data_IF_551284750077
#
_entry.id   IF_551284750077
#
_cell.length_a   1.000
_cell.length_b   1.000
_cell.length_c   1.000
_cell.angle_alpha   90.00
_cell.angle_beta   90.00
_cell.angle_gamma   90.00
#
_symmetry.space_group_name_H-M   'P 1'
#
loop_
_entity.id
_entity.type
_entity.pdbx_description
1 polymer ?
#
# COMPACT_ATOMS: atom_id res chain seq x y z
N UNK A 1 -44.44 15.05 1.51
CA UNK A 1 -43.97 15.92 0.86
C UNK A 1 -42.41 14.92 0.53
N UNK A 2 -42.27 14.90 -0.19
CA UNK A 2 -41.60 13.56 -0.25
C UNK A 2 -39.74 14.22 -1.21
N UNK A 3 -38.85 13.89 -0.12
CA UNK A 3 -37.46 14.62 -0.77
C UNK A 3 -37.05 13.37 -1.49
N UNK A 4 -37.20 13.82 -2.77
CA UNK A 4 -36.16 13.26 -3.74
C UNK A 4 -34.64 12.94 -3.35
N UNK A 5 -33.77 12.66 -2.82
CA UNK A 5 -32.58 12.89 -2.82
C UNK A 5 -31.95 12.29 -4.38
N UNK A 6 -31.75 13.32 -4.62
CA UNK A 6 -30.80 13.05 -6.43
C UNK A 6 -29.90 12.55 -6.40
N UNK A 7 -29.77 11.29 -7.98
CA UNK A 7 -28.25 10.74 -7.42
C UNK A 7 -27.19 11.43 -7.18
N UNK A 8 -26.47 11.13 -5.82
CA UNK A 8 -25.29 11.37 -5.58
C UNK A 8 -24.28 10.97 -7.36
N UNK A 9 -23.79 12.15 -7.11
CA UNK A 9 -23.24 12.59 -8.61
C UNK A 9 -21.73 11.50 -8.62
N UNK A 10 -22.03 10.48 -9.25
CA UNK A 10 -20.92 9.80 -9.49
C UNK A 10 -19.36 10.27 -9.46
N UNK A 11 -18.68 10.73 -8.10
CA UNK A 11 -17.66 10.82 -8.01
C UNK A 11 -16.47 10.31 -9.06
N UNK A 12 -15.88 11.18 -9.76
CA UNK A 12 -15.42 11.22 -11.31
C UNK A 12 -13.89 10.26 -10.43
N UNK A 13 -13.89 8.94 -11.41
CA UNK A 13 -12.38 8.01 -10.71
C UNK A 13 -11.16 8.69 -11.65
N UNK A 14 -10.30 9.63 -10.70
CA UNK A 14 -8.94 9.88 -11.17
C UNK A 14 -8.22 9.82 -10.44
N UNK A 15 -7.18 9.30 -10.69
CA UNK A 15 -6.31 9.17 -9.76
C UNK A 15 -5.24 9.68 -8.66
N UNK A 16 -5.98 11.37 -8.81
CA UNK A 16 -5.96 12.17 -7.88
C UNK A 16 -6.91 11.87 -6.35
N UNK A 17 -8.05 11.63 -6.74
CA UNK A 17 -9.35 10.59 -6.31
C UNK A 17 -9.08 9.62 -5.61
N UNK A 18 -8.46 8.80 -6.69
CA UNK A 18 -7.68 7.33 -5.76
C UNK A 18 -7.08 7.15 -4.69
N UNK A 19 -5.81 8.32 -4.75
CA UNK A 19 -4.83 8.63 -3.58
C UNK A 19 -5.28 9.20 -2.68
N UNK A 20 -6.37 10.58 -2.82
CA UNK A 20 -6.75 10.84 -1.89
C UNK A 20 -7.93 9.82 -0.47
N UNK A 21 -8.16 8.84 -1.26
CA UNK A 21 -9.33 7.81 -0.89
C UNK A 21 -8.22 6.89 0.16
N UNK A 22 -6.67 6.44 -0.81
CA UNK A 22 -5.96 5.76 -0.08
C UNK A 22 -5.40 6.69 1.36
N UNK A 23 -5.45 7.61 1.24
CA UNK A 23 -4.80 8.19 2.41
C UNK A 23 -5.50 8.76 3.30
N UNK A 24 -7.26 8.81 2.91
CA UNK A 24 -7.77 9.06 3.86
C UNK A 24 -8.35 7.62 4.83
N UNK A 25 -8.13 6.86 4.24
CA UNK A 25 -8.57 5.20 4.96
C UNK A 25 -7.04 4.94 6.03
N UNK A 26 -5.74 5.87 5.57
CA UNK A 26 -4.63 5.59 5.99
C UNK A 26 -4.70 6.00 7.24
N UNK A 27 -5.19 7.78 7.20
CA UNK A 27 -4.86 8.69 8.39
C UNK A 27 -6.15 8.57 8.85
N UNK A 28 -6.85 6.97 9.03
CA UNK A 28 -8.41 7.23 9.90
C UNK A 28 -7.12 5.81 10.90
N UNK A 29 -5.78 5.27 10.62
CA UNK A 29 -5.07 4.01 11.40
C UNK A 29 -5.66 2.74 10.61
N UNK A 30 -6.39 2.83 9.64
CA UNK A 30 -6.70 1.39 9.00
C UNK A 30 -5.81 0.65 8.16
N UNK A 31 -5.03 0.97 8.11
CA UNK A 31 -4.26 0.36 6.93
C UNK A 31 -2.49 0.05 7.72
N UNK A 32 -2.44 -1.03 7.94
CA UNK A 32 -1.00 -1.43 8.37
C UNK A 32 -0.29 -2.06 7.05
N UNK A 33 0.60 -1.80 6.81
CA UNK A 33 1.75 -1.75 5.87
C UNK A 33 3.18 -3.32 6.11
N UNK A 34 3.27 -4.14 5.11
CA UNK A 34 4.13 -4.88 5.71
C UNK A 34 4.81 -4.87 4.17
N UNK A 35 6.08 -5.43 4.00
CA UNK A 35 6.59 -6.07 2.69
C UNK A 35 7.64 -6.87 2.62
N UNK A 36 8.16 -7.52 1.22
CA UNK A 36 9.25 -8.58 1.31
C UNK A 36 9.84 -8.68 -0.10
N UNK A 37 11.08 -9.25 0.04
CA UNK A 37 11.44 -8.91 -1.57
C UNK A 37 11.25 -10.46 -1.74
N UNK A 38 12.03 -10.76 -3.20
CA UNK A 38 11.83 -12.00 -3.71
C UNK A 38 13.35 -13.02 -3.03
N UNK A 39 12.77 -13.76 -2.90
CA UNK A 39 13.96 -14.78 -2.03
C UNK A 39 14.01 -14.58 -0.30
N UNK A 40 12.89 -13.48 0.21
CA UNK A 40 12.38 -14.11 1.45
C UNK A 40 11.33 -14.56 2.08
N UNK A 41 11.41 -15.46 3.02
CA UNK A 41 10.44 -16.31 3.67
C UNK A 41 9.07 -15.95 3.93
N UNK A 42 8.93 -14.53 4.24
CA UNK A 42 7.96 -13.68 4.90
C UNK A 42 7.62 -12.43 4.41
N UNK A 43 6.44 -11.84 5.00
CA UNK A 43 6.50 -10.36 5.02
C UNK A 43 6.82 -9.88 6.17
N UNK A 44 7.48 -8.66 5.89
CA UNK A 44 8.37 -7.95 6.71
C UNK A 44 7.79 -6.67 7.32
N UNK A 45 7.81 -6.15 8.26
CA UNK A 45 7.89 -4.89 8.73
C UNK A 45 9.49 -4.10 9.73
N UNK A 46 10.25 -4.77 9.45
CA UNK A 46 11.56 -4.65 10.20
C UNK A 46 12.82 -6.35 10.17
N UNK A 47 13.84 -5.31 10.11
CA UNK A 47 15.10 -6.71 10.79
C UNK A 47 15.49 -6.04 12.10
N UNK A 48 15.99 -7.49 12.56
CA UNK A 48 16.98 -7.74 13.99
C UNK A 48 17.98 -8.22 13.50
N UNK A 49 18.95 -8.67 14.80
CA UNK A 49 20.11 -9.26 14.58
C UNK A 49 19.76 -10.45 16.34
N UNK A 50 19.53 -11.60 15.02
CA UNK A 50 19.37 -12.45 16.95
C UNK A 50 21.03 -12.61 18.07
N UNK A 51 20.52 -13.21 18.90
CA UNK A 51 21.92 -13.22 19.82
C UNK A 51 23.13 -14.09 18.90
N UNK A 52 23.18 -14.48 17.83
CA UNK A 52 23.61 -15.08 17.06
C UNK A 52 24.35 -14.33 16.08
N UNK A 53 24.06 -12.77 16.36
CA UNK A 53 24.53 -11.89 15.12
C UNK A 53 23.61 -12.23 13.91
N UNK A 54 23.05 -13.37 13.14
CA UNK A 54 22.32 -13.36 11.96
C UNK A 54 21.14 -12.03 12.34
N UNK A 55 20.86 -11.69 10.92
CA UNK A 55 19.57 -10.91 10.65
C UNK A 55 18.67 -12.06 10.94
N UNK A 56 17.77 -11.10 11.08
CA UNK A 56 16.08 -11.98 11.13
C UNK A 56 15.32 -11.21 10.91
N UNK A 57 13.82 -11.62 10.99
CA UNK A 57 12.86 -10.50 9.89
C UNK A 57 11.27 -10.23 11.10
N UNK A 58 11.38 -9.52 11.43
CA UNK A 58 9.54 -9.69 12.04
C UNK A 58 8.30 -9.66 11.23
N UNK A 59 7.65 -11.05 12.15
CA UNK A 59 6.55 -11.58 11.16
C UNK A 59 5.14 -10.51 11.34
N UNK A 60 5.57 -9.49 12.81
CA UNK A 60 4.06 -8.78 13.03
C UNK A 60 3.78 -7.41 12.99
N UNK A 61 2.66 -7.21 12.21
CA UNK A 61 1.84 -5.96 12.13
C UNK A 61 1.99 -5.06 12.81
N UNK A 62 2.62 -4.05 13.93
CA UNK A 62 2.33 -3.37 14.80
C UNK A 62 1.88 -1.70 15.05
N UNK A 63 1.83 -1.61 13.58
CA UNK A 63 1.62 -0.17 13.40
C UNK A 63 0.87 0.14 12.07
N UNK A 64 -0.14 1.12 12.17
CA UNK A 64 -0.44 1.71 10.97
C UNK A 64 0.21 2.39 10.17
N UNK A 65 0.03 3.02 8.49
CA UNK A 65 0.56 3.36 7.86
C UNK A 65 0.07 4.89 8.47
N UNK A 66 0.75 6.38 8.11
CA UNK A 66 0.34 7.62 7.95
C UNK A 66 1.10 8.20 6.86
N UNK A 67 0.45 9.35 7.14
CA UNK A 67 1.36 10.66 5.92
C UNK A 67 1.34 10.27 4.54
N UNK A 68 0.21 9.51 4.41
CA UNK A 68 -0.08 9.11 2.61
C UNK A 68 0.08 10.18 1.85
N UNK A 69 1.25 10.11 0.90
CA UNK A 69 1.43 11.41 -0.14
C UNK A 69 1.39 11.16 -1.49
N UNK A 70 0.58 11.59 -2.49
CA UNK A 70 1.35 11.33 -4.04
C UNK A 70 2.23 12.63 -4.16
N UNK A 71 3.26 12.08 -4.10
CA UNK A 71 4.80 13.19 -4.68
C UNK A 71 5.23 13.12 -6.00
N UNK A 72 4.30 12.25 -6.73
CA UNK A 72 3.89 11.97 -8.53
C UNK A 72 3.15 11.69 -9.23
N UNK A 73 2.79 11.87 -10.14
CA UNK A 73 1.40 11.32 -10.68
C UNK A 73 1.41 9.69 -10.77
N UNK A 74 2.70 9.30 -10.69
CA UNK A 74 2.86 7.80 -10.68
C UNK A 74 3.42 7.32 -9.09
N UNK A 75 3.73 7.79 -8.69
CA UNK A 75 4.47 8.12 -7.05
C UNK A 75 3.80 8.17 -5.83
N UNK A 76 3.46 7.47 -5.13
CA UNK A 76 2.80 7.21 -3.80
C UNK A 76 4.18 6.73 -2.97
N UNK A 77 4.08 7.78 -1.52
CA UNK A 77 5.06 8.14 -0.47
C UNK A 77 4.09 7.88 0.18
N UNK A 78 4.71 6.81 1.42
CA UNK A 78 3.79 6.75 3.19
C UNK A 78 4.70 6.54 4.31
N UNK A 79 4.25 7.10 5.45
CA UNK A 79 5.32 6.86 6.12
C UNK A 79 4.98 5.79 7.03
N UNK A 80 5.50 4.83 7.52
CA UNK A 80 5.23 3.45 8.30
C UNK A 80 5.82 3.27 9.50
N UNK A 81 5.98 2.22 10.49
CA UNK A 81 6.35 2.08 11.31
C UNK A 81 7.38 1.13 10.91
N UNK A 82 8.39 1.33 11.22
CA UNK A 82 9.77 0.44 11.02
C UNK A 82 10.35 -0.10 12.34
N UNK A 83 10.61 -1.46 12.59
CA UNK A 83 10.86 -2.49 13.64
C UNK A 83 12.27 -2.53 13.48
N UNK A 84 12.91 -1.78 14.45
CA UNK A 84 14.53 -2.08 14.67
C UNK A 84 15.44 -2.49 16.01
N UNK A 85 16.00 -3.54 16.11
CA UNK A 85 16.99 -3.79 16.73
C UNK A 85 16.36 -3.55 18.70
N UNK A 86 15.75 -4.61 19.09
CA UNK A 86 15.31 -4.57 20.19
C UNK A 86 14.95 -3.11 21.32
N UNK A 87 14.40 -2.42 19.83
CA UNK A 87 13.61 -1.14 20.43
C UNK A 87 12.57 -1.38 19.99
N UNK A 88 11.30 -1.26 20.40
CA UNK A 88 9.77 -0.18 20.06
C UNK A 88 10.63 0.97 19.32
N UNK A 89 10.17 0.53 18.02
CA UNK A 89 9.42 1.94 17.13
C UNK A 89 9.77 3.20 17.13
N UNK A 90 10.69 3.43 15.86
CA UNK A 90 10.80 5.04 15.66
C UNK A 90 9.42 5.46 14.95
N UNK A 91 8.34 6.08 15.27
CA UNK A 91 7.18 6.23 14.94
C UNK A 91 7.50 7.36 13.55
N UNK A 92 8.64 7.40 13.39
CA UNK A 92 8.37 9.13 12.69
C UNK A 92 9.40 8.59 11.54
N UNK A 93 10.60 7.73 11.37
CA UNK A 93 11.36 7.72 10.39
C UNK A 93 11.84 6.56 9.35
N UNK A 94 10.80 6.15 8.61
CA UNK A 94 10.58 4.92 7.31
C UNK A 94 9.38 5.55 6.53
N UNK A 95 10.01 6.00 5.50
CA UNK A 95 9.17 5.73 3.98
C UNK A 95 9.00 4.94 3.37
N UNK A 96 7.87 4.70 2.67
CA UNK A 96 7.45 3.48 1.92
C UNK A 96 6.96 3.67 0.73
N UNK A 97 7.52 3.19 -0.39
CA UNK A 97 7.35 4.00 -1.42
C UNK A 97 6.71 3.14 -2.52
N UNK A 98 5.72 3.18 -3.55
CA UNK A 98 5.30 2.55 -4.69
C UNK A 98 5.25 3.48 -5.62
N UNK A 99 6.00 3.04 -6.49
CA UNK A 99 6.21 3.26 -7.92
C UNK A 99 5.53 2.49 -8.74
N UNK A 100 3.76 3.45 -9.24
CA UNK A 100 2.59 3.03 -9.77
C UNK A 100 3.01 2.08 -11.56
N UNK A 101 4.23 3.00 -11.89
CA UNK A 101 4.40 2.00 -13.06
C UNK A 101 5.27 1.07 -13.04
N UNK A 102 5.63 0.72 -11.79
CA UNK A 102 6.28 -0.65 -12.14
C UNK A 102 6.04 -1.82 -11.17
N UNK A 103 4.48 -1.22 -10.92
CA UNK A 103 3.23 -2.41 -10.23
C UNK A 103 3.02 -3.42 -11.68
N UNK A 104 3.20 -4.67 -11.29
CA UNK A 104 2.49 -5.80 -12.01
C UNK A 104 1.51 -5.95 -12.10
N UNK A 105 0.31 -6.24 -10.10
CA UNK A 105 -0.59 -6.45 -9.62
C UNK A 105 -0.89 -5.93 -8.70
N UNK A 106 -2.15 -5.99 -8.88
CA UNK A 106 -2.93 -5.29 -7.21
C UNK A 106 -4.09 -6.81 -7.15
N UNK A 107 -3.86 -7.53 -5.92
CA UNK A 107 -4.95 -8.38 -5.56
C UNK A 107 -5.61 -8.28 -4.20
N UNK A 108 -6.73 -7.68 -3.90
CA UNK A 108 -7.31 -8.26 -3.09
C UNK A 108 -7.72 -9.59 -2.30
N UNK A 109 -7.56 -10.20 -1.14
CA UNK A 109 -8.05 -11.67 -0.62
C UNK A 109 -8.06 -11.38 0.82
N UNK A 110 -9.18 -11.58 1.26
CA UNK A 110 -9.57 -11.57 2.90
C UNK A 110 -9.56 -9.85 3.64
N UNK A 111 -9.17 -9.63 4.12
CA UNK A 111 -8.32 -8.08 5.02
C UNK A 111 -7.11 -7.87 3.91
N UNK A 112 -6.74 -8.39 2.93
CA UNK A 112 -5.53 -8.24 2.58
C UNK A 112 -5.05 -7.71 1.19
N UNK A 113 -4.37 -6.74 1.05
CA UNK A 113 -4.47 -5.81 -0.44
C UNK A 113 -2.82 -6.50 -0.48
N UNK A 114 -2.61 -6.86 -1.42
CA UNK A 114 -0.85 -7.20 -2.30
C UNK A 114 -0.76 -6.59 -3.36
N UNK A 115 0.54 -5.88 -3.34
CA UNK A 115 0.35 -4.64 -4.27
C UNK A 115 2.03 -5.88 -5.01
N UNK A 116 1.95 -6.05 -6.26
CA UNK A 116 3.30 -6.79 -6.80
C UNK A 116 4.00 -5.37 -7.66
N UNK A 117 5.39 -5.24 -6.83
CA UNK A 117 6.16 -3.90 -7.78
C UNK A 117 7.44 -5.07 -8.12
N UNK A 118 7.49 -4.62 -9.51
CA UNK A 118 8.77 -5.46 -10.15
C UNK A 118 9.75 -4.15 -10.93
N UNK A 119 11.01 -3.52 -10.81
CA UNK A 119 11.33 -2.71 -11.11
C UNK A 119 13.08 -3.54 -11.02
N UNK A 120 13.48 -3.25 -12.25
CA UNK A 120 15.10 -3.56 -12.95
C UNK A 120 15.51 -4.97 -12.30
N UNK A 121 15.07 -5.89 -12.37
CA UNK A 121 14.87 -7.38 -11.91
C UNK A 121 15.22 -7.71 -10.55
N UNK A 122 14.34 -6.77 -9.58
CA UNK A 122 13.87 -7.03 -8.31
C UNK A 122 12.24 -6.71 -8.36
N UNK A 123 11.62 -7.51 -7.08
CA UNK A 123 10.43 -7.50 -7.37
C UNK A 123 10.36 -7.74 -5.73
N UNK A 124 9.25 -6.70 -5.38
CA UNK A 124 8.98 -6.03 -4.03
C UNK A 124 7.59 -6.24 -3.89
N UNK A 125 7.16 -6.83 -2.89
CA UNK A 125 5.33 -7.73 -2.68
C UNK A 125 5.42 -6.66 -1.86
N UNK A 126 4.15 -5.74 -1.98
CA UNK A 126 3.55 -5.12 -0.77
C UNK A 126 2.42 -5.73 -0.55
N UNK A 127 2.23 -5.90 1.34
CA UNK A 127 0.71 -6.53 1.52
C UNK A 127 0.36 -5.31 2.74
N UNK A 128 -1.05 -4.51 2.42
CA UNK A 128 -1.35 -3.97 3.01
C UNK A 128 -2.58 -4.68 3.77
N UNK A 129 -3.09 -4.33 4.83
CA UNK A 129 -3.72 -5.18 6.27
C UNK A 129 -4.77 -4.08 6.03
N UNK A 130 -5.89 -4.61 6.26
CA UNK A 130 -7.45 -3.78 6.49
C UNK A 130 -8.00 -4.43 7.61
N UNK A 131 -9.12 -3.55 8.14
CA UNK A 131 -10.48 -4.20 9.40
C UNK A 131 -11.06 -5.21 8.35
N UNK A 132 -11.32 -5.08 7.37
CA UNK A 132 -12.49 -6.33 7.06
C UNK A 132 -11.60 -6.16 5.59
N UNK A 133 -12.70 -7.04 4.42
CA UNK A 133 -12.56 -7.42 3.03
C UNK A 133 -13.21 -6.77 2.41
N UNK A 134 -14.03 -6.51 2.90
CA UNK A 134 -15.55 -5.16 2.14
C UNK A 134 -14.12 -3.82 2.30
N UNK A 135 -13.26 -3.33 2.95
CA UNK A 135 -12.41 -2.51 2.45
C UNK A 135 -11.21 -2.96 2.10
N UNK A 136 -10.83 -4.01 2.01
CA UNK A 136 -9.34 -4.29 1.16
C UNK A 136 -10.11 -4.20 -0.26
N UNK A 137 -11.02 -4.66 -0.77
CA UNK A 137 -11.67 -4.66 -1.64
C UNK A 137 -11.82 -3.31 -2.43
N UNK A 138 -12.40 -2.60 -1.80
CA UNK A 138 -12.18 -0.94 -2.44
C UNK A 138 -10.49 -0.31 -2.53
N UNK A 139 -10.31 -0.61 -1.55
CA UNK A 139 -8.43 -0.21 -1.43
C UNK A 139 -7.86 -0.62 -2.74
N UNK A 140 -8.32 -2.33 -2.71
CA UNK A 140 -7.63 -2.49 -3.90
C UNK A 140 -8.02 -1.90 -5.34
N UNK A 141 -9.43 -1.98 -5.62
CA UNK A 141 -9.87 -0.91 -6.27
C UNK A 141 -9.10 0.01 -7.18
N UNK A 142 -8.77 0.81 -5.62
CA UNK A 142 -8.40 2.50 -6.07
C UNK A 142 -7.07 1.93 -6.49
N UNK A 143 -5.92 1.25 -5.62
CA UNK A 143 -4.50 0.74 -6.30
C UNK A 143 -4.31 0.82 -7.44
N UNK A 144 -5.14 -0.24 -8.19
CA UNK A 144 -5.46 -0.91 -9.50
C UNK A 144 -5.92 0.49 -10.41
N UNK A 145 -6.81 1.14 -9.86
CA UNK A 145 -6.80 2.10 -10.36
C UNK A 145 -5.43 3.18 -10.97
N UNK A 146 -4.54 3.16 -10.17
CA UNK A 146 -3.61 3.75 -9.56
C UNK A 146 -2.62 3.20 -10.65
N UNK A 147 -2.36 2.07 -10.85
CA UNK A 147 -1.70 1.31 -11.43
C UNK A 147 -2.00 1.69 -13.18
N UNK A 148 -3.07 0.91 -13.19
CA UNK A 148 -3.45 1.35 -14.72
C UNK A 148 -3.42 2.40 -15.30
N UNK A 149 -3.38 3.85 -14.06
CA UNK A 149 -3.32 5.11 -15.10
C UNK A 149 -2.21 5.48 -15.02
N UNK A 150 -1.20 4.73 -14.28
CA UNK A 150 0.13 4.99 -14.79
C UNK A 150 1.00 3.90 -15.88
N UNK A 151 0.50 2.78 -16.52
CA UNK A 151 0.71 2.18 -17.18
C UNK A 151 0.56 2.41 -18.67
N UNK A 152 2.03 2.89 -19.42
CA UNK A 152 2.06 3.87 -20.34
C UNK A 152 1.46 2.66 -21.46
N UNK A 153 1.79 1.46 -21.50
CA UNK A 153 1.45 0.72 -22.32
C UNK A 153 -0.59 -0.12 -22.78
N UNK A 154 -1.07 0.86 -21.66
CA UNK A 154 -2.49 0.71 -21.64
C UNK A 154 -3.17 1.62 -22.55
N UNK A 155 -2.19 2.75 -22.83
CA UNK A 155 -2.83 3.78 -23.66
C UNK A 155 -2.64 3.30 -25.51
N UNK A 156 -1.99 2.65 -25.69
CA UNK A 156 -1.56 2.25 -26.75
C UNK A 156 -2.42 1.45 -27.73
N UNK A 157 -3.90 1.39 -27.03
CA UNK A 157 -5.06 0.72 -27.97
C UNK A 157 -4.61 0.86 -29.62
N UNK A 158 -4.43 -0.56 -29.92
CA UNK A 158 -4.33 -0.59 -31.30
C UNK A 158 -6.31 -1.06 -31.86
#
# INVERSE_FOLDING_TARGET
MICVAGPAAAQEQTPENAQKFVAQIAGLGQLVYAWRSTGSGGFEQGVYRDETGNQRYFDKAVAPLWDVSATGSCLTKFHYQRTTYGRTVGTADADGTIIWRNVAAVKAENAYVYVDESAGGYQLFHRFTLPNAALATRIAYAMEFLRVSCDATQGTGF
#
